data_IF_122932592880
#
_entry.id   IF_122932592880
#
_cell.length_a   1.000
_cell.length_b   1.000
_cell.length_c   1.000
_cell.angle_alpha   90.00
_cell.angle_beta   90.00
_cell.angle_gamma   90.00
#
_symmetry.space_group_name_H-M   'P 1'
#
loop_
_entity.id
_entity.type
_entity.pdbx_description
1 polymer ?
#
# COMPACT_ATOMS: atom_id res chain seq x y z
N UNK A 1 -7.58 -7.35 21.76
CA UNK A 1 -7.73 -6.19 20.84
C UNK A 1 -9.25 -5.96 21.81
N UNK A 2 -8.92 -4.21 21.45
CA UNK A 2 -10.39 -4.00 22.01
C UNK A 2 -10.99 -3.58 20.82
N UNK A 3 -12.30 -2.61 20.96
CA UNK A 3 -13.14 -2.42 19.79
C UNK A 3 -12.42 -1.12 18.79
N UNK A 4 -12.07 -0.34 20.30
CA UNK A 4 -11.27 0.80 19.82
C UNK A 4 -9.76 0.95 18.90
N UNK A 5 -9.20 -0.58 19.17
CA UNK A 5 -7.89 -1.03 18.56
C UNK A 5 -8.38 -1.66 17.14
N UNK A 6 -9.26 -1.75 16.90
CA UNK A 6 -10.06 -3.22 15.74
C UNK A 6 -10.40 -1.54 14.88
N UNK A 7 -11.22 -0.80 15.47
CA UNK A 7 -11.46 0.63 14.47
C UNK A 7 -10.23 1.22 13.53
N UNK A 8 -9.38 1.25 14.90
CA UNK A 8 -7.97 2.22 14.45
C UNK A 8 -7.17 1.51 13.32
N UNK A 9 -7.24 -0.06 13.59
CA UNK A 9 -6.55 -0.97 12.34
C UNK A 9 -7.63 -1.08 11.30
N UNK A 10 -8.47 -0.90 11.35
CA UNK A 10 -9.61 -0.47 10.30
C UNK A 10 -9.65 0.52 8.97
N UNK A 11 -9.20 1.42 10.27
CA UNK A 11 -8.79 3.17 9.83
C UNK A 11 -7.10 3.31 8.70
N UNK A 12 -6.49 2.04 9.46
CA UNK A 12 -5.05 2.16 9.37
C UNK A 12 -5.06 1.52 7.71
N UNK A 13 -5.73 0.68 7.82
CA UNK A 13 -5.61 -0.18 6.52
C UNK A 13 -6.54 0.65 5.17
N UNK A 14 -7.29 1.29 5.54
CA UNK A 14 -8.21 2.33 4.81
C UNK A 14 -6.61 3.02 3.95
N UNK A 15 -6.50 3.99 4.65
CA UNK A 15 -5.55 5.10 4.52
C UNK A 15 -4.25 4.01 3.85
N UNK A 16 -3.76 2.78 4.37
CA UNK A 16 -2.67 2.30 3.15
C UNK A 16 -2.80 1.80 2.00
N UNK A 17 -4.10 1.07 2.15
CA UNK A 17 -4.17 1.19 0.38
C UNK A 17 -4.62 2.10 -0.30
N UNK A 18 -4.97 3.79 0.08
CA UNK A 18 -5.18 4.95 -0.27
C UNK A 18 -2.99 5.49 -1.01
N UNK A 19 -2.84 5.11 -0.30
CA UNK A 19 -1.04 5.27 -0.32
C UNK A 19 -0.74 4.25 -1.05
N UNK A 20 -0.86 2.84 -1.23
CA UNK A 20 -0.49 2.36 -2.15
C UNK A 20 -1.29 2.10 -3.64
N UNK A 21 -1.96 2.94 -3.50
CA UNK A 21 -2.94 3.20 -5.14
C UNK A 21 -2.22 4.35 -5.65
N UNK A 22 -2.08 5.40 -5.03
CA UNK A 22 -1.24 6.95 -5.34
C UNK A 22 0.10 6.28 -6.02
N UNK A 23 1.15 5.27 -5.33
CA UNK A 23 1.97 4.38 -5.70
C UNK A 23 1.90 3.65 -6.46
N UNK A 24 0.87 2.88 -7.16
CA UNK A 24 0.42 2.44 -8.36
C UNK A 24 0.33 3.14 -9.19
N UNK A 25 -0.09 4.11 -9.75
CA UNK A 25 -0.46 5.27 -10.35
C UNK A 25 1.01 5.62 -10.53
N UNK A 26 1.89 5.98 -9.99
CA UNK A 26 3.02 6.33 -10.49
C UNK A 26 3.67 5.76 -10.65
N UNK A 27 3.66 4.84 -10.70
CA UNK A 27 4.46 3.43 -11.25
C UNK A 27 4.35 2.98 -12.88
N UNK A 28 2.69 3.62 -12.89
CA UNK A 28 1.82 2.98 -14.34
C UNK A 28 2.51 4.27 -14.95
N UNK A 29 2.53 5.71 -14.42
CA UNK A 29 2.91 6.63 -15.35
C UNK A 29 4.37 6.57 -15.66
N UNK A 30 5.12 5.98 -15.30
CA UNK A 30 6.52 6.01 -15.21
C UNK A 30 6.38 5.26 -16.25
N UNK A 31 5.72 4.11 -16.91
CA UNK A 31 6.14 2.99 -17.80
C UNK A 31 4.92 3.69 -18.86
N UNK A 32 3.84 4.28 -18.67
CA UNK A 32 3.33 4.98 -19.94
C UNK A 32 3.99 6.01 -20.42
N UNK A 33 4.26 6.96 -19.78
CA UNK A 33 4.64 8.17 -20.55
C UNK A 33 6.25 9.04 -20.10
N UNK A 34 6.99 8.23 -19.52
CA UNK A 34 8.57 8.34 -19.00
C UNK A 34 9.53 7.62 -19.31
N UNK A 35 9.31 6.66 -20.04
CA UNK A 35 10.31 5.54 -20.46
C UNK A 35 10.58 5.80 -21.77
N UNK A 36 11.52 5.66 -22.31
CA UNK A 36 13.10 5.26 -21.76
C UNK A 36 13.22 5.68 -20.87
N UNK A 37 13.64 7.28 -20.73
CA UNK A 37 14.51 8.32 -20.46
C UNK A 37 13.98 8.68 -18.84
N UNK A 38 13.17 8.47 -18.44
CA UNK A 38 12.68 7.89 -16.61
C UNK A 38 13.80 7.00 -16.16
N UNK A 39 13.95 5.98 -17.05
CA UNK A 39 14.46 5.00 -16.46
C UNK A 39 15.71 4.75 -15.45
N UNK A 40 16.18 6.24 -14.77
CA UNK A 40 16.75 6.19 -13.81
C UNK A 40 15.48 5.99 -11.92
N UNK A 41 14.36 7.02 -12.41
CA UNK A 41 13.63 6.66 -11.68
C UNK A 41 12.83 5.27 -10.90
N UNK A 42 12.87 4.20 -11.80
CA UNK A 42 12.34 2.80 -11.85
C UNK A 42 12.86 2.39 -10.25
N UNK A 43 13.78 1.92 -9.87
CA UNK A 43 14.42 1.48 -8.35
C UNK A 43 13.25 2.20 -7.59
N UNK A 44 14.10 3.99 -7.67
CA UNK A 44 12.99 4.39 -6.27
C UNK A 44 11.02 4.61 -6.82
N UNK A 45 11.06 4.76 -7.59
CA UNK A 45 9.19 4.25 -7.36
C UNK A 45 9.11 2.62 -7.24
N UNK A 46 9.64 1.75 -8.02
CA UNK A 46 9.44 0.74 -7.64
C UNK A 46 9.57 -0.43 -6.28
N UNK A 47 10.70 0.73 -5.56
CA UNK A 47 10.24 0.03 -3.86
C UNK A 47 9.67 0.88 -3.17
N UNK A 48 9.10 1.97 -3.34
CA UNK A 48 8.08 2.52 -2.85
C UNK A 48 7.16 2.09 -2.92
N UNK A 49 6.29 1.66 -4.08
CA UNK A 49 5.16 0.97 -4.55
C UNK A 49 5.43 -0.82 -4.13
N UNK A 50 6.42 -1.32 -4.14
CA UNK A 50 6.36 -2.69 -3.01
C UNK A 50 6.26 -2.25 -1.84
N UNK A 51 6.83 -0.70 -0.81
CA UNK A 51 6.96 -0.85 0.52
C UNK A 51 5.50 -0.51 0.50
N UNK A 52 5.10 0.06 0.20
CA UNK A 52 3.63 0.45 0.14
C UNK A 52 2.47 -0.46 -0.04
N UNK A 53 2.90 -1.71 -1.05
CA UNK A 53 1.88 -2.42 -0.86
C UNK A 53 1.49 -3.42 -0.11
N UNK A 54 3.07 -3.92 0.53
CA UNK A 54 3.35 -4.22 1.74
C UNK A 54 2.96 -4.01 2.73
N UNK A 55 2.70 -2.75 3.28
CA UNK A 55 2.36 -2.32 4.44
C UNK A 55 0.81 -2.42 4.82
N UNK A 56 0.85 -2.02 2.95
CA UNK A 56 -0.76 -2.70 3.15
C UNK A 56 -1.21 -3.89 3.74
N UNK A 57 -0.42 -4.75 2.70
CA UNK A 57 -0.93 -6.42 2.88
C UNK A 57 -0.74 -6.80 4.12
N UNK A 58 0.26 -6.15 4.64
CA UNK A 58 -0.04 -6.67 6.11
C UNK A 58 -0.87 -5.93 7.60
N UNK A 59 -1.25 -5.48 7.78
CA UNK A 59 -1.80 -4.08 7.93
C UNK A 59 -3.41 -5.04 7.67
N UNK A 60 -3.74 -5.52 6.21
CA UNK A 60 -5.01 -5.95 6.57
C UNK A 60 -5.00 -7.38 6.56
N UNK A 61 -3.76 -8.12 6.68
CA UNK A 61 -3.46 -9.65 7.35
C UNK A 61 -3.56 -9.77 8.93
N UNK A 62 -3.72 -8.55 9.42
CA UNK A 62 -3.49 -8.65 10.55
C UNK A 62 -5.41 -7.99 11.01
N UNK A 63 -6.02 -7.29 10.23
CA UNK A 63 -7.32 -7.00 10.49
C UNK A 63 -8.13 -8.72 10.17
N UNK A 64 -7.84 -8.71 9.50
CA UNK A 64 -8.46 -10.29 8.92
C UNK A 64 -8.45 -11.30 9.98
N UNK A 65 -7.27 -11.06 10.29
CA UNK A 65 -6.64 -12.26 11.25
C UNK A 65 -7.80 -11.96 12.77
N UNK A 66 -7.98 -10.92 13.21
CA UNK A 66 -8.87 -10.35 14.41
C UNK A 66 -10.11 -10.56 14.18
N UNK A 67 -10.62 -10.23 13.17
CA UNK A 67 -12.04 -10.93 12.65
C UNK A 67 -12.40 -12.05 12.80
N UNK A 68 -11.65 -12.80 11.96
CA UNK A 68 -12.08 -14.15 11.83
C UNK A 68 -12.08 -14.79 13.26
N UNK A 69 -11.52 -14.22 14.42
CA UNK A 69 -11.36 -14.54 15.80
C UNK A 69 -12.50 -14.76 16.78
N UNK A 70 -13.57 -13.66 15.78
CA UNK A 70 -14.51 -13.37 16.99
C UNK A 70 -16.00 -14.44 16.03
#
# INVERSE_FOLDING_TARGET
MTEEELKDLDKEVKKLKRVASEWASQLHDLVEDRLPAGYHEIPGIAQSTYAACEAWAEASARLAAQQKGT
#
